data_IF_782460946784
#
_entry.id   IF_782460946784
#
_cell.length_a   1.000
_cell.length_b   1.000
_cell.length_c   1.000
_cell.angle_alpha   90.00
_cell.angle_beta   90.00
_cell.angle_gamma   90.00
#
_symmetry.space_group_name_H-M   'P 1'
#
loop_
_entity.id
_entity.type
_entity.pdbx_description
1 polymer ?
#
# COMPACT_ATOMS: atom_id res chain seq x y z
N UNK A 1 28.70 -51.78 11.08
CA UNK A 1 27.54 -52.34 12.12
C UNK A 1 26.52 -51.27 12.45
N UNK A 2 25.67 -50.65 11.53
CA UNK A 2 25.00 -49.47 11.31
C UNK A 2 23.86 -49.41 12.68
N UNK A 3 23.28 -48.44 13.57
CA UNK A 3 23.14 -48.40 14.94
C UNK A 3 21.60 -48.06 14.29
N UNK A 4 20.86 -48.90 14.63
CA UNK A 4 19.63 -48.96 14.11
C UNK A 4 18.41 -47.43 14.89
N UNK A 5 18.01 -46.41 14.80
CA UNK A 5 17.74 -45.51 15.46
C UNK A 5 16.38 -45.92 15.90
N UNK A 6 16.11 -46.53 16.82
CA UNK A 6 14.78 -46.83 17.76
C UNK A 6 13.89 -46.16 17.21
N UNK A 7 12.37 -46.41 17.09
CA UNK A 7 10.93 -45.56 16.53
C UNK A 7 10.96 -44.93 18.23
N UNK A 8 10.77 -43.51 18.48
CA UNK A 8 10.81 -42.16 19.70
C UNK A 8 9.41 -43.28 19.96
N UNK A 9 9.45 -44.00 21.16
CA UNK A 9 8.45 -44.51 22.18
C UNK A 9 7.22 -43.59 22.57
N UNK A 10 5.97 -43.37 22.04
CA UNK A 10 4.66 -42.61 22.37
C UNK A 10 5.14 -42.02 24.26
N UNK A 11 5.39 -41.44 24.21
CA UNK A 11 5.39 -40.93 25.78
C UNK A 11 3.69 -40.54 25.99
N UNK A 12 3.31 -41.26 27.00
CA UNK A 12 2.21 -41.06 27.85
C UNK A 12 2.15 -39.65 28.39
N UNK A 13 0.82 -38.90 27.67
CA UNK A 13 0.81 -37.44 28.36
C UNK A 13 -0.15 -37.76 29.34
N UNK A 14 0.38 -36.78 30.80
CA UNK A 14 -0.48 -36.82 31.92
C UNK A 14 -2.23 -35.96 31.26
N UNK A 15 -3.30 -36.41 31.64
CA UNK A 15 -4.11 -35.93 31.48
C UNK A 15 -5.07 -35.30 32.47
N UNK A 16 -4.15 -34.92 33.48
CA UNK A 16 -5.10 -34.18 34.65
C UNK A 16 -5.59 -32.78 33.87
N UNK A 17 -6.54 -32.09 34.97
CA UNK A 17 -6.52 -30.61 34.00
C UNK A 17 -5.25 -29.94 35.04
N UNK A 18 -5.36 -29.07 34.46
CA UNK A 18 -3.79 -27.88 34.24
C UNK A 18 -4.55 -26.81 35.49
N UNK A 19 -3.43 -26.33 36.11
CA UNK A 19 -3.67 -25.31 37.48
C UNK A 19 -3.87 -24.19 36.74
N UNK A 20 -3.40 -23.94 35.88
CA UNK A 20 -4.01 -22.39 35.09
C UNK A 20 -4.28 -22.78 33.37
N UNK A 21 -5.30 -22.36 33.10
CA UNK A 21 -6.03 -22.25 31.97
C UNK A 21 -5.59 -21.22 31.17
N UNK A 22 -5.35 -21.74 29.75
CA UNK A 22 -4.86 -20.49 28.83
C UNK A 22 -5.69 -19.32 28.52
N UNK A 23 -5.73 -18.02 29.05
CA UNK A 23 -6.95 -17.25 28.53
C UNK A 23 -6.59 -16.60 27.24
N UNK A 24 -7.68 -16.08 26.82
CA UNK A 24 -7.76 -15.42 25.38
C UNK A 24 -6.95 -14.37 25.60
N UNK A 25 -6.47 -13.79 26.78
CA UNK A 25 -5.65 -12.40 26.66
C UNK A 25 -4.28 -12.90 26.51
N UNK A 26 -4.12 -13.89 27.37
CA UNK A 26 -2.72 -14.59 27.54
C UNK A 26 -1.85 -14.77 25.73
N UNK A 27 -3.29 -15.65 24.87
CA UNK A 27 -2.46 -15.93 23.73
C UNK A 27 -2.72 -14.74 23.04
N UNK A 28 -3.16 -13.67 22.65
CA UNK A 28 -2.90 -12.29 22.48
C UNK A 28 -2.02 -11.38 22.74
N UNK A 29 -1.63 -11.25 23.93
CA UNK A 29 -0.41 -10.95 24.22
C UNK A 29 0.91 -11.91 23.63
N UNK A 30 0.83 -13.21 23.77
CA UNK A 30 1.85 -14.20 23.24
C UNK A 30 2.23 -13.82 21.72
N UNK A 31 1.15 -13.50 20.93
CA UNK A 31 0.86 -13.26 19.77
C UNK A 31 1.35 -12.15 19.41
N UNK A 32 1.26 -11.15 19.67
CA UNK A 32 1.76 -9.61 20.20
C UNK A 32 2.87 -9.45 20.04
N UNK A 33 3.45 -10.33 21.16
CA UNK A 33 5.25 -10.35 21.52
C UNK A 33 5.93 -10.95 20.14
N UNK A 34 5.08 -12.48 19.66
CA UNK A 34 6.16 -12.94 18.41
C UNK A 34 5.60 -12.40 17.62
N UNK A 35 5.27 -11.00 17.34
CA UNK A 35 4.90 -10.41 16.12
C UNK A 35 6.37 -10.26 15.23
N UNK A 36 6.95 -11.26 14.92
CA UNK A 36 8.21 -10.60 14.20
C UNK A 36 7.96 -9.40 13.59
N UNK A 37 9.27 -8.36 13.64
CA UNK A 37 8.98 -6.80 12.91
C UNK A 37 8.44 -7.45 11.18
N UNK A 38 7.85 -6.32 11.07
CA UNK A 38 7.62 -6.09 9.21
C UNK A 38 8.50 -6.18 8.50
N UNK A 39 9.32 -7.01 7.78
CA UNK A 39 10.42 -6.98 6.69
C UNK A 39 10.45 -5.89 5.95
N UNK A 40 11.23 -4.61 6.27
CA UNK A 40 11.57 -3.71 5.64
C UNK A 40 12.68 -3.99 4.74
N UNK A 41 11.91 -3.63 3.33
CA UNK A 41 13.23 -3.87 1.99
C UNK A 41 14.49 -2.81 2.51
N UNK A 42 15.61 -3.01 1.74
CA UNK A 42 16.29 -2.38 2.32
C UNK A 42 16.40 -0.77 1.32
N UNK A 43 16.69 0.05 1.65
CA UNK A 43 16.59 1.50 0.98
C UNK A 43 17.73 1.88 0.25
N UNK A 44 17.04 1.53 -0.66
CA UNK A 44 18.21 2.02 -2.73
C UNK A 44 18.21 3.41 -2.90
N UNK A 45 19.48 4.14 -3.06
CA UNK A 45 19.52 4.94 -3.71
C UNK A 45 19.57 5.23 -4.96
N UNK A 46 19.06 6.25 -5.45
CA UNK A 46 19.09 6.01 -6.85
C UNK A 46 19.56 7.27 -7.05
N UNK A 47 20.70 7.31 -8.06
CA UNK A 47 21.71 8.12 -8.89
C UNK A 47 21.79 8.38 -10.39
N UNK A 48 21.42 7.61 -11.29
CA UNK A 48 21.35 7.98 -12.16
C UNK A 48 20.09 8.22 -12.80
N UNK A 49 20.15 9.04 -14.27
CA UNK A 49 18.67 9.37 -14.71
C UNK A 49 18.07 8.54 -15.29
N UNK A 50 18.45 7.35 -15.56
CA UNK A 50 18.06 6.02 -16.19
C UNK A 50 17.18 5.45 -15.32
N UNK A 51 17.79 4.90 -14.27
CA UNK A 51 17.57 4.28 -12.93
C UNK A 51 16.19 5.27 -12.48
N UNK A 52 16.52 6.37 -12.27
CA UNK A 52 15.06 7.50 -12.27
C UNK A 52 13.81 6.88 -13.11
N UNK A 53 14.42 6.80 -14.57
CA UNK A 53 12.96 6.57 -15.35
C UNK A 53 12.97 5.58 -15.41
N UNK A 54 13.54 4.44 -14.98
CA UNK A 54 12.89 3.08 -14.34
C UNK A 54 12.49 2.81 -13.43
N UNK A 55 12.30 3.55 -12.44
CA UNK A 55 12.02 3.32 -10.71
C UNK A 55 10.40 4.31 -11.87
N UNK A 56 10.33 5.57 -12.28
CA UNK A 56 9.42 6.16 -12.18
C UNK A 56 8.06 5.21 -13.13
N UNK A 57 8.90 4.40 -14.29
CA UNK A 57 7.94 3.42 -15.28
C UNK A 57 7.52 2.96 -14.21
N UNK A 58 8.09 1.59 -13.25
CA UNK A 58 7.64 0.63 -12.45
C UNK A 58 6.77 1.12 -11.67
N UNK A 59 6.95 2.24 -10.90
CA UNK A 59 6.07 2.69 -9.93
C UNK A 59 4.92 3.50 -10.83
N UNK A 60 4.68 3.93 -11.68
CA UNK A 60 3.66 4.06 -12.59
C UNK A 60 2.76 2.99 -13.13
N UNK A 61 3.54 1.61 -13.41
CA UNK A 61 2.82 0.51 -13.74
C UNK A 61 1.46 -0.44 -12.66
N UNK A 62 2.52 0.18 -11.53
CA UNK A 62 1.65 -0.34 -10.16
C UNK A 62 0.64 0.43 -10.04
N UNK A 63 0.33 1.39 -10.32
CA UNK A 63 -0.60 2.38 -10.12
C UNK A 63 -1.24 2.34 -10.95
N UNK A 64 -1.24 2.46 -12.01
CA UNK A 64 -2.17 1.62 -13.48
C UNK A 64 -2.56 -0.06 -13.17
N UNK A 65 -2.11 -0.90 -12.26
CA UNK A 65 -2.43 -2.15 -12.26
C UNK A 65 -3.32 -2.19 -11.21
N UNK A 66 -3.34 -0.76 -9.87
CA UNK A 66 -4.19 -0.81 -9.23
C UNK A 66 -5.28 -0.14 -9.08
N UNK A 67 -5.26 0.59 -10.19
CA UNK A 67 -6.39 1.52 -11.04
C UNK A 67 -7.40 0.84 -11.74
N UNK A 68 -6.78 -1.00 -12.58
CA UNK A 68 -7.36 -1.15 -12.82
C UNK A 68 -7.94 -2.69 -12.70
N UNK A 69 -7.48 -2.53 -10.83
CA UNK A 69 -7.94 -3.71 -10.24
C UNK A 69 -9.19 -3.06 -9.23
N UNK A 70 -9.09 -1.91 -9.05
CA UNK A 70 -10.10 -0.97 -8.28
C UNK A 70 -10.01 0.47 -8.15
N UNK A 71 -10.66 0.33 -9.47
CA UNK A 71 -11.01 2.02 -10.19
C UNK A 71 -11.92 2.81 -9.93
N UNK A 72 -12.82 2.05 -8.67
CA UNK A 72 -13.43 2.72 -8.29
C UNK A 72 -13.30 3.63 -7.03
N UNK A 73 -12.03 2.84 -6.29
CA UNK A 73 -11.57 3.47 -5.12
C UNK A 73 -10.84 4.88 -5.23
N UNK A 74 -11.29 6.09 -4.67
CA UNK A 74 -10.64 7.13 -4.74
C UNK A 74 -9.44 7.58 -4.19
N UNK A 75 -9.15 6.81 -3.34
CA UNK A 75 -7.87 7.06 -2.27
C UNK A 75 -6.53 6.38 -3.28
N UNK A 76 -7.20 5.38 -4.18
CA UNK A 76 -5.97 4.77 -5.24
C UNK A 76 -5.44 6.20 -6.57
N UNK A 77 -6.40 7.11 -7.00
CA UNK A 77 -6.31 8.04 -7.95
C UNK A 77 -5.57 9.58 -7.28
N UNK A 78 -6.09 9.56 -6.10
CA UNK A 78 -5.65 10.85 -5.12
C UNK A 78 -4.17 10.29 -4.51
N UNK A 79 -3.58 9.00 -4.42
CA UNK A 79 -2.23 8.73 -4.38
C UNK A 79 -1.57 8.89 -6.21
N UNK A 80 -1.93 8.36 -6.96
CA UNK A 80 -1.58 8.09 -8.13
C UNK A 80 -1.45 9.79 -8.04
N UNK A 81 -1.94 10.50 -8.28
CA UNK A 81 -1.95 12.08 -8.36
C UNK A 81 -0.79 13.02 -7.64
N UNK A 82 -1.23 12.90 -6.26
CA UNK A 82 -0.23 13.41 -5.61
C UNK A 82 1.01 13.02 -5.96
N UNK A 83 1.62 11.39 -6.19
CA UNK A 83 2.95 10.90 -6.13
C UNK A 83 3.46 11.52 -8.03
N UNK A 84 2.25 11.53 -8.94
CA UNK A 84 3.25 12.60 -10.13
C UNK A 84 3.07 14.00 -9.39
N UNK A 85 2.61 14.78 -8.66
CA UNK A 85 2.95 16.10 -8.26
C UNK A 85 4.13 16.19 -7.72
N UNK A 86 4.82 15.20 -6.68
CA UNK A 86 5.84 14.75 -6.11
C UNK A 86 7.10 14.64 -7.53
N UNK A 87 6.60 13.82 -8.33
CA UNK A 87 7.68 14.06 -9.50
C UNK A 87 8.10 15.12 -10.30
N UNK A 88 7.11 16.12 -10.17
CA UNK A 88 6.95 17.92 -11.32
C UNK A 88 6.37 17.82 -12.44
N UNK A 89 5.50 16.37 -12.29
CA UNK A 89 5.10 16.58 -13.89
C UNK A 89 3.42 16.60 -14.01
N UNK A 90 2.86 17.76 -13.86
CA UNK A 90 2.09 18.03 -13.60
C UNK A 90 0.74 17.69 -14.87
N UNK A 91 1.41 17.76 -16.07
CA UNK A 91 0.33 17.65 -16.87
C UNK A 91 0.36 16.23 -17.02
N UNK A 92 0.77 15.40 -16.83
CA UNK A 92 0.41 14.11 -16.03
C UNK A 92 -0.27 13.51 -14.93
N UNK A 93 -0.22 14.87 -13.65
CA UNK A 93 -1.16 14.78 -12.57
C UNK A 93 -2.61 15.12 -13.55
N UNK A 94 -2.70 16.06 -13.84
CA UNK A 94 -3.65 16.35 -14.53
C UNK A 94 -4.73 15.22 -15.43
N UNK A 95 -3.84 14.70 -16.38
CA UNK A 95 -4.51 13.78 -17.13
C UNK A 95 -5.14 12.36 -15.95
N UNK A 96 -4.29 12.18 -14.89
CA UNK A 96 -5.29 11.40 -14.01
C UNK A 96 -6.15 12.10 -13.25
N UNK A 97 -6.20 12.98 -12.92
CA UNK A 97 -7.45 13.92 -12.42
C UNK A 97 -8.69 13.96 -13.28
N UNK A 98 -8.91 14.02 -14.88
CA UNK A 98 -9.38 13.87 -15.70
C UNK A 98 -9.85 12.49 -16.03
N UNK A 99 -9.39 11.26 -16.06
CA UNK A 99 -9.24 10.24 -16.10
C UNK A 99 -10.12 9.79 -14.86
N UNK A 100 -9.91 10.41 -13.45
CA UNK A 100 -10.46 10.18 -12.45
C UNK A 100 -12.29 10.67 -12.29
N UNK A 101 -12.18 11.45 -13.11
CA UNK A 101 -13.82 12.55 -13.11
C UNK A 101 -14.34 11.44 -14.49
N UNK A 102 -13.36 10.66 -15.31
CA UNK A 102 -14.48 10.38 -16.52
C UNK A 102 -15.21 8.41 -15.79
N UNK A 103 -14.79 8.13 -14.52
CA UNK A 103 -15.21 7.33 -13.74
C UNK A 103 -16.52 7.91 -12.98
N UNK A 104 -17.91 7.37 -13.25
CA UNK A 104 -18.90 7.58 -12.85
C UNK A 104 -19.33 7.98 -11.52
N UNK A 105 -18.99 6.68 -10.69
CA UNK A 105 -18.56 6.48 -9.27
C UNK A 105 -17.74 7.83 -8.36
N UNK A 106 -16.78 8.15 -9.38
CA UNK A 106 -15.96 9.56 -8.70
C UNK A 106 -16.54 10.70 -8.99
N UNK A 107 -17.05 10.75 -9.83
CA UNK A 107 -17.48 12.14 -10.57
C UNK A 107 -18.39 12.70 -9.65
N UNK A 108 -19.65 11.96 -8.76
CA UNK A 108 -20.50 12.30 -8.10
C UNK A 108 -20.02 12.97 -6.99
N UNK A 109 -18.47 12.37 -6.26
CA UNK A 109 -17.80 12.87 -5.30
C UNK A 109 -17.44 13.75 -5.15
N UNK A 110 -17.65 14.94 -4.53
CA UNK A 110 -17.22 16.59 -4.79
C UNK A 110 -15.82 16.55 -4.11
N UNK A 111 -15.04 15.38 -3.27
CA UNK A 111 -14.20 15.70 -2.88
C UNK A 111 -12.97 15.41 -3.67
N UNK A 112 -13.11 14.92 -4.90
CA UNK A 112 -12.39 14.71 -5.61
C UNK A 112 -12.25 16.56 -6.82
N UNK A 113 -12.99 16.61 -6.84
CA UNK A 113 -13.11 18.06 -7.29
C UNK A 113 -12.12 18.69 -6.51
N UNK A 114 -12.56 19.01 -5.14
CA UNK A 114 -11.89 19.59 -4.28
C UNK A 114 -10.32 19.33 -4.21
N UNK A 115 -10.07 18.12 -4.09
CA UNK A 115 -8.37 18.10 -4.34
C UNK A 115 -7.75 18.27 -5.86
N UNK A 116 -8.32 18.81 -6.94
CA UNK A 116 -8.08 18.88 -8.13
C UNK A 116 -8.08 20.07 -8.60
N UNK A 117 -8.83 20.94 -7.47
CA UNK A 117 -8.33 22.15 -7.46
C UNK A 117 -7.68 22.85 -6.47
N UNK A 118 -7.33 21.88 -5.49
CA UNK A 118 -6.28 22.23 -4.37
C UNK A 118 -4.57 21.66 -5.11
N UNK A 119 -4.57 20.64 -5.79
CA UNK A 119 -3.38 20.45 -6.39
C UNK A 119 -2.91 21.92 -7.68
N UNK A 120 -4.13 22.39 -8.59
CA UNK A 120 -3.91 23.33 -9.21
C UNK A 120 -3.14 24.84 -8.57
N UNK A 121 -4.49 25.04 -7.13
CA UNK A 121 -3.76 26.14 -6.53
C UNK A 121 -2.42 25.83 -5.83
N UNK A 122 -2.30 24.85 -5.37
CA UNK A 122 -0.63 24.95 -4.72
C UNK A 122 0.67 24.97 -5.50
N UNK A 123 0.16 24.64 -7.37
CA UNK A 123 1.17 24.56 -7.97
C UNK A 123 1.06 25.64 -8.65
N UNK A 124 -0.46 27.27 -8.00
CA UNK A 124 0.23 28.70 -8.43
C UNK A 124 -0.97 28.62 -10.09
N UNK A 125 -1.71 27.82 -10.29
CA UNK A 125 -2.07 27.69 -11.80
C UNK A 125 -3.68 28.23 -11.57
N UNK A 126 -3.68 29.45 -11.81
CA UNK A 126 -5.05 30.30 -10.90
C UNK A 126 -6.46 29.98 -11.86
N UNK A 127 -5.45 30.08 -13.21
CA UNK A 127 -6.55 30.17 -14.47
C UNK A 127 -7.12 29.01 -14.90
N UNK A 128 -6.26 27.69 -14.35
CA UNK A 128 -6.63 25.81 -14.22
C UNK A 128 -7.56 26.08 -13.11
N UNK A 129 -7.62 26.10 -12.24
CA UNK A 129 -7.99 26.22 -10.77
C UNK A 129 -9.74 26.99 -11.23
N UNK A 130 -9.46 28.02 -11.84
CA UNK A 130 -10.54 28.47 -12.39
C UNK A 130 -11.86 28.15 -13.07
N UNK A 131 -11.39 27.18 -14.04
CA UNK A 131 -11.85 26.12 -15.38
C UNK A 131 -12.48 25.08 -14.76
N UNK A 132 -12.40 24.83 -13.58
CA UNK A 132 -12.45 23.34 -12.69
C UNK A 132 -14.10 23.80 -11.98
#
# INVERSE_FOLDING_TARGET
MASVSLARAMRVKNKTAAPIQITAEQILRGARERQESEIRLPKQKITDPTEVADYLLRKRKEFESLISRVGWNKSVWVKYAEWEESQKDLKRARSIWERALGVDALNRDHTIWLKYVDLEMKNKFVNHARNL
#
